data_IF_125298715792
#
_entry.id   IF_125298715792
#
_cell.length_a   1.000
_cell.length_b   1.000
_cell.length_c   1.000
_cell.angle_alpha   90.00
_cell.angle_beta   90.00
_cell.angle_gamma   90.00
#
_symmetry.space_group_name_H-M   'P 1'
#
loop_
_entity.id
_entity.type
_entity.pdbx_description
1 polymer ?
#
# COMPACT_ATOMS: atom_id res chain seq x y z
N UNK A 1 19.68 1.75 15.66
CA UNK A 1 19.84 0.35 15.36
C UNK A 1 18.49 -0.55 14.79
N UNK A 2 17.01 0.09 15.70
CA UNK A 2 15.57 -0.27 14.77
C UNK A 2 15.37 -0.11 13.49
N UNK A 3 15.83 0.89 13.18
CA UNK A 3 15.59 1.52 12.06
C UNK A 3 16.42 0.14 10.83
N UNK A 4 17.25 -0.12 11.21
CA UNK A 4 18.11 -0.68 10.08
C UNK A 4 17.50 -2.25 10.59
N UNK A 5 16.52 -2.85 11.51
CA UNK A 5 15.63 -3.63 11.52
C UNK A 5 14.65 -3.99 10.35
N UNK A 6 14.26 -3.07 10.00
CA UNK A 6 12.72 -2.42 9.34
C UNK A 6 13.49 -3.25 8.15
N UNK A 7 13.82 -2.24 7.76
CA UNK A 7 15.06 -2.60 6.48
C UNK A 7 15.35 -3.90 6.00
N UNK A 8 15.84 -4.70 7.16
CA UNK A 8 16.32 -5.79 6.65
C UNK A 8 14.46 -6.97 6.54
N UNK A 9 13.32 -6.05 6.41
CA UNK A 9 12.79 -7.25 6.24
C UNK A 9 11.61 -6.82 5.71
N UNK A 10 11.74 -6.00 4.79
CA UNK A 10 11.03 -5.27 3.50
C UNK A 10 11.37 -6.54 2.54
N UNK A 11 10.44 -7.23 1.49
CA UNK A 11 10.73 -7.99 0.67
C UNK A 11 10.31 -7.29 -0.87
N UNK A 12 10.66 -7.87 -1.57
CA UNK A 12 9.82 -7.63 -3.13
C UNK A 12 9.58 -8.80 -3.60
N UNK A 13 8.22 -8.77 -4.49
CA UNK A 13 7.45 -9.72 -4.72
C UNK A 13 7.07 -9.23 -6.38
N UNK A 14 7.21 -10.34 -7.19
CA UNK A 14 6.40 -9.54 -8.75
C UNK A 14 5.94 -10.89 -9.45
N UNK A 15 5.32 -10.67 -10.42
CA UNK A 15 5.03 -12.05 -11.14
C UNK A 15 5.83 -13.18 -11.79
N UNK A 16 7.17 -12.71 -11.86
CA UNK A 16 8.52 -14.09 -11.88
C UNK A 16 9.65 -13.58 -11.05
N UNK A 17 10.44 -13.98 -10.77
CA UNK A 17 11.80 -13.77 -10.09
C UNK A 17 12.98 -13.21 -11.82
N UNK A 18 12.10 -12.46 -12.46
CA UNK A 18 13.15 -11.39 -13.49
C UNK A 18 12.83 -10.55 -12.69
N UNK A 19 14.14 -9.67 -13.49
CA UNK A 19 14.73 -7.99 -13.46
C UNK A 19 13.26 -7.62 -14.02
N UNK A 20 12.52 -6.80 -12.80
CA UNK A 20 11.84 -5.57 -13.09
C UNK A 20 12.18 -4.28 -13.15
N UNK A 21 11.83 -3.79 -14.34
CA UNK A 21 12.06 -1.98 -14.58
C UNK A 21 11.21 -1.08 -14.07
N UNK A 22 11.71 -0.23 -13.14
CA UNK A 22 10.79 0.77 -12.40
C UNK A 22 10.65 1.56 -13.39
N UNK A 23 9.31 2.85 -13.79
CA UNK A 23 9.15 4.19 -14.38
C UNK A 23 10.61 5.06 -14.54
N UNK A 24 11.65 4.85 -13.80
CA UNK A 24 13.22 5.61 -13.85
C UNK A 24 14.24 5.02 -14.17
N UNK A 25 13.56 3.65 -14.87
CA UNK A 25 14.72 2.94 -15.58
C UNK A 25 15.33 1.97 -14.40
N UNK A 26 15.42 1.84 -13.34
CA UNK A 26 16.21 1.00 -12.07
C UNK A 26 15.34 -0.04 -12.54
N UNK A 27 15.97 -1.10 -12.41
CA UNK A 27 16.37 -2.71 -12.44
C UNK A 27 16.81 -3.26 -11.17
N UNK A 28 15.08 -4.32 -10.51
CA UNK A 28 15.53 -4.39 -9.42
C UNK A 28 15.14 -6.18 -9.47
N UNK A 29 15.63 -6.94 -8.89
CA UNK A 29 15.47 -8.26 -8.94
C UNK A 29 14.60 -8.93 -7.82
N UNK A 30 13.69 -9.26 -7.38
CA UNK A 30 12.61 -9.54 -6.53
C UNK A 30 12.85 -10.55 -5.96
N UNK A 31 12.53 -10.52 -4.58
CA UNK A 31 13.07 -11.76 -3.69
C UNK A 31 11.98 -12.89 -3.77
N UNK A 32 10.73 -12.88 -4.39
CA UNK A 32 9.73 -13.64 -4.84
C UNK A 32 9.16 -13.90 -5.90
N UNK A 33 8.73 -14.40 -6.58
CA UNK A 33 7.49 -14.49 -7.18
C UNK A 33 5.96 -14.75 -7.01
N UNK A 34 4.73 -14.47 -7.19
CA UNK A 34 3.68 -14.70 -6.82
C UNK A 34 3.42 -15.98 -6.34
N UNK A 35 4.14 -16.82 -7.40
CA UNK A 35 4.10 -18.51 -6.68
C UNK A 35 4.62 -18.76 -5.41
N UNK A 36 5.66 -18.68 -5.16
CA UNK A 36 6.46 -18.74 -4.17
C UNK A 36 6.69 -17.73 -2.98
N UNK A 37 5.55 -16.80 -2.74
CA UNK A 37 5.38 -15.64 -2.06
C UNK A 37 5.30 -16.42 -0.33
N UNK A 38 5.66 -16.13 0.50
CA UNK A 38 5.69 -16.98 1.93
C UNK A 38 4.84 -16.48 2.98
N UNK A 39 3.87 -17.23 3.64
CA UNK A 39 2.88 -16.94 4.17
C UNK A 39 2.80 -16.12 5.65
N UNK A 40 4.25 -15.91 5.53
CA UNK A 40 4.70 -15.13 7.15
C UNK A 40 5.27 -13.85 6.93
N UNK A 41 4.31 -12.73 6.58
CA UNK A 41 4.76 -11.66 6.57
C UNK A 41 3.46 -10.98 7.29
N UNK A 42 3.81 -9.36 7.48
CA UNK A 42 2.45 -9.03 8.39
C UNK A 42 1.98 -8.11 7.67
N UNK A 43 2.89 -7.23 6.29
CA UNK A 43 1.74 -6.87 5.63
C UNK A 43 2.05 -6.99 4.40
N UNK A 44 1.27 -6.37 3.48
CA UNK A 44 1.28 -6.70 1.97
C UNK A 44 1.15 -4.95 1.22
N UNK A 45 1.66 -4.13 0.91
CA UNK A 45 2.20 -3.13 0.61
C UNK A 45 1.97 -3.48 -1.25
N UNK A 46 0.82 -2.85 -1.79
CA UNK A 46 0.90 -2.40 -3.27
C UNK A 46 1.48 -1.07 -4.08
N UNK A 47 2.14 -1.28 -4.22
CA UNK A 47 2.94 0.24 -4.93
C UNK A 47 2.16 0.80 -5.95
N UNK A 48 2.51 1.65 -6.41
CA UNK A 48 2.13 3.16 -7.55
C UNK A 48 2.34 2.49 -8.62
N UNK A 49 1.76 2.51 -9.40
CA UNK A 49 1.99 2.03 -10.73
C UNK A 49 1.02 2.60 -11.78
N UNK A 50 1.73 2.30 -13.29
CA UNK A 50 0.17 2.22 -13.96
C UNK A 50 -0.32 1.16 -14.69
N UNK A 51 0.23 -0.17 -14.31
CA UNK A 51 0.02 -1.47 -14.83
C UNK A 51 -1.25 -2.15 -13.90
N UNK A 52 -1.70 -1.08 -12.87
CA UNK A 52 -2.87 -2.03 -12.01
C UNK A 52 -4.20 -2.35 -13.21
N UNK A 53 -4.90 -1.65 -14.31
CA UNK A 53 -5.45 -2.47 -14.96
C UNK A 53 -5.23 -3.30 -16.49
N UNK A 54 -4.16 -3.93 -16.02
CA UNK A 54 -3.54 -4.69 -17.05
C UNK A 54 -4.30 -6.10 -16.59
N UNK A 55 -4.12 -7.25 -17.40
CA UNK A 55 -4.63 -8.18 -17.30
C UNK A 55 -4.15 -9.03 -16.13
N UNK A 56 -2.35 -8.79 -15.78
CA UNK A 56 -1.43 -9.22 -14.95
C UNK A 56 -1.46 -8.66 -13.87
N UNK A 57 -2.63 -7.34 -13.71
CA UNK A 57 -2.53 -6.76 -12.19
C UNK A 57 -3.52 -7.84 -11.63
N UNK A 58 -4.58 -8.32 -12.46
CA UNK A 58 -5.25 -9.83 -11.93
C UNK A 58 -5.12 -10.42 -10.65
N UNK A 59 -3.97 -11.33 -11.35
CA UNK A 59 -3.22 -12.05 -10.59
C UNK A 59 -2.84 -11.60 -9.41
N UNK A 60 -2.72 -10.57 -8.85
CA UNK A 60 -2.35 -9.53 -7.73
C UNK A 60 -3.98 -9.96 -6.81
N UNK A 61 -5.06 -10.02 -7.14
CA UNK A 61 -6.14 -10.22 -6.55
C UNK A 61 -6.17 -11.36 -5.32
N UNK A 62 -6.11 -12.49 -5.50
CA UNK A 62 -6.03 -13.85 -5.02
C UNK A 62 -4.83 -13.76 -3.59
N UNK A 63 -3.67 -12.75 -4.06
CA UNK A 63 -2.73 -12.78 -3.36
C UNK A 63 -3.64 -11.61 -1.86
N UNK A 64 -3.91 -10.46 -2.76
CA UNK A 64 -4.69 -10.04 -1.59
C UNK A 64 -5.91 -9.91 -0.74
N UNK A 65 -6.97 -11.03 -1.54
CA UNK A 65 -7.43 -11.60 -0.61
C UNK A 65 -7.34 -12.67 0.20
N UNK A 66 -6.08 -13.89 0.41
CA UNK A 66 -5.67 -14.20 0.99
C UNK A 66 -5.18 -13.15 2.18
N UNK A 67 -4.22 -12.34 2.08
CA UNK A 67 -3.89 -11.33 3.07
C UNK A 67 -5.27 -10.57 4.09
N UNK A 68 -6.12 -10.23 3.06
CA UNK A 68 -6.96 -9.33 3.98
C UNK A 68 -7.80 -11.17 4.34
N UNK A 69 -8.09 -11.89 4.43
CA UNK A 69 -8.58 -12.99 4.97
C UNK A 69 -7.98 -13.50 6.10
N UNK A 70 -6.27 -13.08 6.49
CA UNK A 70 -5.56 -13.43 7.58
C UNK A 70 -6.01 -11.85 8.51
N UNK A 71 -6.48 -10.90 8.04
CA UNK A 71 -6.35 -9.72 9.01
C UNK A 71 -4.84 -9.14 8.55
N UNK A 72 -3.83 -9.53 7.75
CA UNK A 72 -2.72 -8.64 6.96
C UNK A 72 -3.02 -7.23 7.23
N UNK A 73 -2.02 -6.67 7.13
CA UNK A 73 -1.96 -5.13 6.96
C UNK A 73 -1.78 -4.99 5.65
N UNK A 74 -3.13 -4.05 5.17
CA UNK A 74 -2.79 -3.97 3.54
C UNK A 74 -2.54 -2.53 3.50
N UNK A 75 -1.62 -2.22 2.62
CA UNK A 75 -0.99 -1.30 2.16
C UNK A 75 -1.54 -0.70 0.35
N UNK A 76 -2.25 -0.15 -0.08
CA UNK A 76 -2.33 0.35 -1.37
C UNK A 76 -1.93 2.00 -1.36
N UNK A 77 -1.08 2.45 -2.58
CA UNK A 77 -0.70 4.20 -2.70
C UNK A 77 -1.23 4.01 -4.22
N UNK A 78 -1.57 5.61 -4.97
CA UNK A 78 -1.73 5.89 -5.97
C UNK A 78 -2.77 5.21 -6.65
N UNK A 79 -2.80 4.51 -7.96
CA UNK A 79 -3.23 3.30 -8.68
C UNK A 79 -3.51 1.69 -7.79
N UNK A 80 -2.48 1.76 -7.39
CA UNK A 80 -2.95 0.31 -5.98
C UNK A 80 -3.99 0.79 -5.34
N UNK A 81 -4.49 1.92 -4.68
CA UNK A 81 -5.83 2.14 -4.30
C UNK A 81 -6.79 1.95 -4.55
N UNK A 82 -6.88 2.23 -6.23
CA UNK A 82 -7.77 2.16 -6.90
C UNK A 82 -8.58 0.64 -7.61
N UNK A 83 -7.14 -0.08 -7.34
CA UNK A 83 -7.45 -1.62 -7.64
C UNK A 83 -7.92 -2.49 -6.14
N UNK A 84 -7.39 -1.81 -5.03
CA UNK A 84 -7.98 -2.58 -3.56
C UNK A 84 -9.34 -1.56 -3.86
N UNK A 85 -10.05 -0.53 -4.31
CA UNK A 85 -11.68 0.00 -4.73
C UNK A 85 -12.00 -1.07 -5.00
N UNK A 86 -11.85 -1.29 -6.73
CA UNK A 86 -12.24 -1.80 -8.12
C UNK A 86 -12.65 -3.40 -7.41
N UNK A 87 -12.12 -4.01 -6.19
CA UNK A 87 -11.97 -5.17 -5.83
C UNK A 87 -12.99 -5.21 -4.45
N UNK A 88 -13.16 -4.19 -3.99
CA UNK A 88 -14.53 -3.76 -2.85
C UNK A 88 -13.44 -4.05 -1.31
N UNK A 89 -12.13 -4.25 -1.56
CA UNK A 89 -11.39 -4.07 -0.12
C UNK A 89 -11.91 -2.55 0.58
N UNK A 90 -12.48 -1.67 -0.45
CA UNK A 90 -12.57 -0.51 0.85
C UNK A 90 -13.91 -0.13 1.16
N UNK A 91 -14.75 -0.83 0.62
CA UNK A 91 -16.68 -0.64 1.10
C UNK A 91 -16.75 -0.64 2.72
N UNK A 92 -15.39 -1.30 3.70
CA UNK A 92 -16.13 -1.19 5.01
C UNK A 92 -15.32 -0.34 5.63
N UNK A 93 -14.24 0.66 5.23
CA UNK A 93 -12.98 1.02 5.79
C UNK A 93 -13.67 2.92 5.47
N UNK A 94 -12.78 3.64 6.39
CA UNK A 94 -12.14 5.16 5.91
C UNK A 94 -10.88 5.06 5.00
N UNK A 95 -10.90 5.74 3.47
CA UNK A 95 -9.98 5.23 2.73
C UNK A 95 -9.75 6.61 1.84
N UNK A 96 -8.74 6.69 1.13
CA UNK A 96 -8.23 7.74 0.24
C UNK A 96 -7.88 7.18 -0.85
N UNK A 97 -7.22 8.09 -1.80
CA UNK A 97 -6.74 7.78 -3.34
C UNK A 97 -6.42 8.77 -3.95
N UNK A 98 -6.38 8.73 -5.71
CA UNK A 98 -5.71 9.91 -6.04
C UNK A 98 -7.30 10.89 -6.43
N UNK A 99 -7.83 10.64 -6.53
CA UNK A 99 -9.24 11.26 -6.19
C UNK A 99 -10.48 10.30 -5.88
N UNK A 100 -11.57 11.13 -5.34
CA UNK A 100 -12.93 9.99 -5.50
C UNK A 100 -13.71 9.67 -6.94
N UNK A 101 -13.64 10.72 -7.42
CA UNK A 101 -13.66 10.76 -9.00
C UNK A 101 -13.25 9.44 -9.66
N UNK A 102 -11.65 8.82 -9.70
CA UNK A 102 -10.91 7.70 -9.91
C UNK A 102 -11.00 6.67 -9.47
N UNK A 103 -11.49 6.63 -8.33
CA UNK A 103 -12.22 5.15 -7.47
C UNK A 103 -13.39 4.75 -7.55
N UNK A 104 -14.23 5.72 -8.04
CA UNK A 104 -15.51 5.62 -8.63
C UNK A 104 -16.04 5.12 -9.90
N UNK A 105 -14.79 5.65 -10.93
CA UNK A 105 -14.14 5.37 -12.09
C UNK A 105 -13.94 3.88 -12.33
N UNK A 106 -13.13 3.27 -11.56
CA UNK A 106 -12.24 1.67 -11.18
C UNK A 106 -13.68 1.05 -10.54
N UNK A 107 -14.09 1.03 -9.37
CA UNK A 107 -14.62 0.59 -8.39
C UNK A 107 -16.05 0.21 -9.29
N UNK A 108 -16.69 1.35 -9.88
CA UNK A 108 -18.06 0.89 -10.78
C UNK A 108 -18.78 1.02 -9.55
N UNK A 109 -20.01 -0.42 -9.74
CA UNK A 109 -20.65 -0.81 -8.81
C UNK A 109 -20.50 -1.34 -7.85
N UNK A 110 -19.47 -1.85 -7.60
CA UNK A 110 -18.30 -2.62 -6.81
C UNK A 110 -17.95 -1.90 -5.43
N UNK A 111 -18.14 -0.59 -6.06
CA UNK A 111 -17.52 0.42 -4.40
C UNK A 111 -18.67 1.25 -4.35
N UNK A 112 -19.23 1.00 -2.94
CA UNK A 112 -20.15 0.99 -2.37
C UNK A 112 -19.86 2.17 -1.18
N UNK A 113 -18.77 2.71 -0.90
CA UNK A 113 -18.53 3.81 0.72
C UNK A 113 -17.81 4.89 0.03
N UNK A 114 -18.57 5.59 -0.61
CA UNK A 114 -17.95 6.93 -1.24
C UNK A 114 -18.17 7.46 0.24
N UNK A 115 -18.76 7.64 1.24
CA UNK A 115 -19.10 8.45 2.51
C UNK A 115 -17.76 7.90 3.47
N UNK A 116 -17.27 7.50 2.99
CA UNK A 116 -15.83 6.44 3.64
C UNK A 116 -14.90 7.16 3.00
N UNK A 117 -14.66 7.80 1.79
CA UNK A 117 -13.58 8.76 1.15
C UNK A 117 -13.11 9.69 2.24
N UNK A 118 -11.93 10.13 2.50
CA UNK A 118 -11.29 11.65 2.81
C UNK A 118 -10.55 11.90 2.10
N UNK A 119 -10.39 13.13 1.71
CA UNK A 119 -9.41 14.13 1.04
C UNK A 119 -8.05 14.48 1.45
N UNK A 120 -7.20 13.01 1.80
CA UNK A 120 -6.48 13.12 2.44
C UNK A 120 -5.18 12.32 1.98
N UNK A 121 -3.67 12.83 2.36
CA UNK A 121 -2.57 12.06 1.33
C UNK A 121 -2.62 11.19 2.09
N UNK A 122 -3.09 10.58 3.14
CA UNK A 122 -2.99 8.98 3.47
C UNK A 122 -4.28 8.79 4.44
N UNK A 123 -4.73 7.56 4.21
CA UNK A 123 -5.68 7.23 5.61
C UNK A 123 -5.54 5.54 6.04
N UNK A 124 -5.32 5.58 6.99
CA UNK A 124 -5.31 4.08 7.79
C UNK A 124 -6.72 3.94 8.61
N UNK A 125 -7.10 3.01 8.06
CA UNK A 125 -8.46 2.62 9.43
C UNK A 125 -8.45 0.86 8.98
N UNK A 126 -8.54 0.29 10.44
CA UNK A 126 -8.49 -1.13 10.67
C UNK A 126 -6.95 -1.43 9.93
N UNK A 127 -7.06 -2.63 9.01
CA UNK A 127 -5.62 -3.41 8.39
C UNK A 127 -5.62 -2.69 6.91
N UNK A 128 -6.21 -1.68 6.79
CA UNK A 128 -6.01 -1.51 5.13
C UNK A 128 -5.61 0.17 5.24
N UNK A 129 -4.38 1.09 4.25
CA UNK A 129 -4.03 1.86 4.37
C UNK A 129 -4.13 1.98 2.99
N UNK A 130 -4.30 3.45 2.68
CA UNK A 130 -4.61 4.00 1.30
C UNK A 130 -3.77 5.48 1.53
N UNK A 131 -3.40 5.99 0.10
CA UNK A 131 -2.69 6.97 0.20
C UNK A 131 -3.09 7.25 -1.71
N UNK A 132 -2.88 8.99 -1.97
CA UNK A 132 -2.85 9.61 -3.27
C UNK A 132 -1.30 9.31 -3.45
N UNK A 133 -1.19 9.40 -4.41
CA UNK A 133 0.32 9.05 -5.44
C UNK A 133 1.43 10.15 -5.08
N UNK A 134 1.17 11.14 -4.30
CA UNK A 134 1.98 11.91 -3.62
C UNK A 134 1.98 11.93 -2.37
N UNK A 135 1.49 11.39 -1.46
CA UNK A 135 1.29 10.86 -0.13
C UNK A 135 1.92 10.13 0.50
N UNK A 136 3.14 9.83 0.07
CA UNK A 136 4.48 8.82 0.18
C UNK A 136 4.63 8.81 1.85
N UNK A 137 5.05 9.94 2.30
CA UNK A 137 5.84 9.73 3.26
C UNK A 137 4.30 9.42 4.75
N UNK A 138 3.12 10.33 4.76
CA UNK A 138 1.93 9.84 5.01
C UNK A 138 1.55 8.40 4.75
N UNK A 139 1.72 7.87 4.10
CA UNK A 139 1.40 6.54 3.93
C UNK A 139 2.15 5.68 4.80
N UNK A 140 3.53 6.30 4.28
CA UNK A 140 4.57 5.12 5.21
C UNK A 140 4.22 5.22 6.69
N UNK A 141 4.18 6.66 6.94
CA UNK A 141 3.38 6.97 8.51
C UNK A 141 2.26 5.91 8.86
N UNK A 142 1.36 5.86 8.17
CA UNK A 142 0.20 5.12 8.64
C UNK A 142 0.35 3.82 8.28
N UNK A 143 1.31 2.92 7.22
CA UNK A 143 1.62 1.88 7.51
C UNK A 143 2.31 1.33 8.94
N UNK A 144 3.02 2.19 9.12
CA UNK A 144 3.97 1.95 10.44
C UNK A 144 3.04 1.87 11.71
N UNK A 145 2.13 2.72 11.76
CA UNK A 145 1.19 2.89 12.96
C UNK A 145 -0.03 1.69 12.75
N UNK A 146 -0.28 1.42 11.74
CA UNK A 146 -1.31 0.04 11.21
C UNK A 146 -0.34 -1.27 12.20
N UNK A 147 0.94 -1.24 11.35
CA UNK A 147 1.72 -2.43 12.12
C UNK A 147 2.33 -2.23 13.40
N UNK A 148 1.76 -1.24 14.22
CA UNK A 148 2.80 -1.09 15.77
C UNK A 148 4.27 -1.32 15.68
N UNK A 149 4.85 -0.96 14.31
CA UNK A 149 6.48 -1.06 14.15
C UNK A 149 7.11 -0.43 15.16
N UNK A 150 6.92 0.16 15.93
CA UNK A 150 7.05 1.29 16.94
C UNK A 150 6.19 2.11 18.38
N UNK A 151 7.08 2.66 19.11
CA UNK A 151 5.79 3.66 19.60
C UNK A 151 5.41 5.18 18.52
N UNK A 152 4.28 5.14 18.59
CA UNK A 152 2.80 6.03 18.11
C UNK A 152 4.23 7.77 18.07
N UNK A 153 4.59 8.23 19.54
CA UNK A 153 5.66 9.11 19.31
C UNK A 153 7.15 9.46 18.35
N UNK A 154 7.35 8.04 18.19
CA UNK A 154 8.70 7.87 17.35
C UNK A 154 7.99 7.49 16.10
N UNK A 155 7.26 6.94 15.66
CA UNK A 155 6.97 6.98 14.22
C UNK A 155 6.14 8.79 14.07
N UNK A 156 5.58 9.69 14.57
CA UNK A 156 5.01 10.83 14.79
C UNK A 156 6.70 11.83 14.42
N UNK A 157 7.64 11.84 14.95
CA UNK A 157 9.17 12.17 15.32
C UNK A 157 9.92 11.92 13.83
N UNK A 158 9.71 10.77 13.43
CA UNK A 158 10.28 10.14 12.21
C UNK A 158 9.74 10.57 11.21
N UNK A 159 7.87 10.84 11.08
CA UNK A 159 7.26 11.77 10.16
C UNK A 159 7.80 13.09 10.03
N UNK A 160 7.53 13.82 11.32
CA UNK A 160 7.89 15.26 11.48
C UNK A 160 9.44 15.47 10.87
N UNK A 161 10.50 14.46 11.02
CA UNK A 161 11.86 14.76 10.65
C UNK A 161 11.61 14.85 9.09
N UNK A 162 11.07 13.59 8.78
CA UNK A 162 11.04 13.39 7.32
C UNK A 162 10.98 14.31 6.64
N UNK A 163 9.57 14.93 6.70
CA UNK A 163 8.66 15.82 6.03
C UNK A 163 9.32 17.53 6.25
N UNK A 164 9.77 17.61 7.33
CA UNK A 164 10.00 19.16 7.61
C UNK A 164 11.71 19.44 7.94
N UNK A 165 12.49 18.19 8.19
CA UNK A 165 13.89 18.23 7.97
C UNK A 165 14.57 18.67 9.38
N UNK A 166 15.77 18.99 9.46
CA UNK A 166 16.53 19.15 10.79
C UNK A 166 15.82 20.67 11.28
N UNK A 167 15.27 20.88 12.28
CA UNK A 167 14.62 21.89 12.65
C UNK A 167 15.54 22.66 13.92
N UNK A 168 16.12 23.39 13.53
CA UNK A 168 17.46 23.41 14.45
C UNK A 168 16.60 24.85 15.80
#
# INVERSE_FOLDING_TARGET
QRQMCIRDRVKTVAPTLDAVCSLGGFRTLPDYSFDNLPSDYAALVLIGGMQWQSPEAERVFPIVQDAFEKGKVIGGICNAASFLCAHGFLNNVKHTGNTLAVLKQWGGERYTNEDGYLEKQAVGDKNIVTANGTGYLEFTRELLLALKADTEEKIEAFYDFSKNGLVR
#
